data_IF_257019381247
#
_entry.id   IF_257019381247
#
_cell.length_a   1.000
_cell.length_b   1.000
_cell.length_c   1.000
_cell.angle_alpha   90.00
_cell.angle_beta   90.00
_cell.angle_gamma   90.00
#
_symmetry.space_group_name_H-M   'P 1'
#
loop_
_entity.id
_entity.type
_entity.pdbx_description
1 polymer ?
#
# COMPACT_ATOMS: atom_id res chain seq x y z
N UNK A 1 -8.77 7.70 13.02
CA UNK A 1 -8.11 8.34 11.56
C UNK A 1 -9.22 7.03 10.71
N UNK A 2 -9.98 7.64 9.64
CA UNK A 2 -10.69 6.97 8.65
C UNK A 2 -9.69 6.10 8.18
N UNK A 3 -9.28 4.59 7.35
CA UNK A 3 -8.91 4.44 6.31
C UNK A 3 -8.59 5.10 5.18
N UNK A 4 -9.22 5.38 4.51
CA UNK A 4 -8.78 6.55 2.89
C UNK A 4 -7.67 7.11 3.11
N UNK A 5 -8.37 8.08 4.75
CA UNK A 5 -7.54 9.68 5.26
C UNK A 5 -6.02 9.02 5.85
N UNK A 6 -5.93 7.63 6.04
CA UNK A 6 -4.54 6.51 6.44
C UNK A 6 -3.74 6.30 5.32
N UNK A 7 -4.47 6.42 3.91
CA UNK A 7 -3.81 5.50 2.51
C UNK A 7 -3.36 6.91 1.97
N UNK A 8 -4.18 8.00 2.43
CA UNK A 8 -3.39 9.17 1.58
C UNK A 8 -2.22 9.63 2.31
N UNK A 9 -2.14 9.23 3.90
CA UNK A 9 -1.44 10.11 4.47
C UNK A 9 0.12 9.16 4.28
N UNK A 10 -0.28 7.97 4.21
CA UNK A 10 1.00 6.80 3.79
C UNK A 10 1.33 6.87 1.99
N UNK A 11 0.68 8.05 1.49
CA UNK A 11 1.10 8.32 0.19
C UNK A 11 1.50 9.86 0.46
N UNK A 12 1.70 10.58 1.08
CA UNK A 12 2.32 11.91 1.49
C UNK A 12 3.13 11.21 1.95
N UNK A 13 3.50 10.75 3.18
CA UNK A 13 4.63 10.31 3.85
C UNK A 13 5.78 9.78 2.73
N UNK A 14 5.53 8.28 2.00
CA UNK A 14 6.21 8.01 0.99
C UNK A 14 6.55 9.09 0.01
N UNK A 15 6.33 10.14 -0.47
CA UNK A 15 6.26 11.28 -1.16
C UNK A 15 7.29 11.98 -0.99
N UNK A 16 7.29 12.68 1.04
CA UNK A 16 8.48 13.11 1.52
C UNK A 16 9.81 12.38 1.74
N UNK A 17 9.83 11.05 1.98
CA UNK A 17 10.62 10.09 2.49
C UNK A 17 10.91 9.39 1.16
N UNK A 18 10.52 9.54 -0.09
CA UNK A 18 11.07 8.34 -0.56
C UNK A 18 10.66 6.92 -0.73
N UNK A 19 11.22 6.19 0.50
CA UNK A 19 10.96 4.68 1.08
C UNK A 19 10.89 4.48 2.21
N UNK A 20 9.71 3.98 2.91
CA UNK A 20 9.75 3.55 4.14
C UNK A 20 9.53 2.39 4.67
N UNK A 21 9.52 1.79 5.74
CA UNK A 21 9.38 0.64 6.12
C UNK A 21 7.78 0.17 6.72
N UNK A 22 7.42 -0.84 6.86
CA UNK A 22 6.11 -0.97 7.13
C UNK A 22 6.17 -0.88 8.96
N UNK A 23 7.33 -0.98 9.69
CA UNK A 23 7.49 -0.58 11.06
C UNK A 23 7.62 1.00 11.25
N UNK A 24 8.39 1.61 10.44
CA UNK A 24 8.21 3.11 10.83
C UNK A 24 6.85 3.85 10.45
N UNK A 25 6.44 3.25 9.47
CA UNK A 25 4.53 3.37 8.78
C UNK A 25 3.64 3.02 10.58
N UNK A 26 3.69 2.23 11.06
CA UNK A 26 3.22 1.44 12.36
C UNK A 26 3.19 2.87 13.32
N UNK A 27 4.10 2.87 13.39
CA UNK A 27 4.52 3.66 14.99
C UNK A 27 4.14 5.26 14.41
N UNK A 28 4.92 5.60 12.84
CA UNK A 28 4.17 7.22 12.62
C UNK A 28 2.83 7.33 12.97
N UNK A 29 2.05 6.31 12.36
CA UNK A 29 0.35 6.03 12.39
C UNK A 29 -0.29 5.36 13.48
N UNK A 30 0.48 5.85 14.87
CA UNK A 30 0.12 4.95 15.94
C UNK A 30 -1.27 3.65 15.76
N UNK A 31 -0.20 2.69 14.71
CA UNK A 31 -1.39 1.24 14.69
C UNK A 31 -0.50 0.01 14.54
N UNK A 32 -1.10 -0.94 13.91
CA UNK A 32 -0.45 -2.34 14.05
C UNK A 32 0.16 -1.88 12.67
N UNK A 33 1.45 -3.39 12.43
CA UNK A 33 2.04 -3.63 11.41
C UNK A 33 1.37 -4.76 10.63
N UNK A 34 0.32 -5.37 11.06
CA UNK A 34 -0.88 -5.88 10.37
C UNK A 34 -1.93 -4.90 9.58
N UNK A 35 -1.91 -3.45 10.09
CA UNK A 35 -3.25 -2.40 9.64
C UNK A 35 -2.34 -1.66 8.71
N UNK A 36 -1.16 -1.61 8.85
CA UNK A 36 -0.58 -0.86 7.52
C UNK A 36 -0.43 -1.77 6.41
N UNK A 37 -0.02 -3.28 6.64
CA UNK A 37 0.12 -4.11 5.38
C UNK A 37 -1.04 -4.33 4.78
N UNK A 38 -2.33 -4.46 5.42
CA UNK A 38 -3.78 -4.39 4.46
C UNK A 38 -3.80 -2.79 3.79
N UNK A 39 -3.40 -1.51 4.52
CA UNK A 39 -3.07 -0.48 3.14
C UNK A 39 -2.38 -0.50 2.29
N UNK A 40 -1.26 -1.07 2.71
CA UNK A 40 -0.12 -1.23 1.56
C UNK A 40 -0.43 -1.97 0.71
N UNK A 41 -1.05 -3.04 0.90
CA UNK A 41 -1.88 -3.97 -0.31
C UNK A 41 -3.00 -3.68 -0.81
N UNK A 42 -3.81 -2.92 -0.33
CA UNK A 42 -4.84 -1.81 -0.82
C UNK A 42 -3.92 -0.80 -1.92
N UNK A 43 -3.58 0.03 -1.54
CA UNK A 43 -2.37 0.45 -2.02
C UNK A 43 -1.49 0.08 -3.49
N UNK A 44 -0.91 -0.88 -3.44
CA UNK A 44 0.03 -1.55 -4.49
C UNK A 44 -1.22 -2.42 -5.27
N UNK A 45 -2.78 -2.73 -4.58
CA UNK A 45 -3.78 -3.06 -6.06
C UNK A 45 -3.87 -1.75 -6.91
N UNK A 46 -3.54 -0.80 -6.47
CA UNK A 46 -4.24 0.32 -6.86
C UNK A 46 -3.26 1.01 -7.46
N UNK A 47 -2.02 0.33 -8.13
CA UNK A 47 -0.58 0.52 -8.59
C UNK A 47 0.23 1.98 -7.87
N UNK A 48 -0.04 2.15 -6.65
CA UNK A 48 0.79 3.62 -6.05
C UNK A 48 1.58 3.39 -5.44
N UNK A 49 1.24 2.31 -4.98
CA UNK A 49 2.98 2.00 -4.15
C UNK A 49 3.33 0.53 -4.62
N UNK A 50 4.67 0.46 -4.29
CA UNK A 50 5.48 -0.61 -4.78
C UNK A 50 5.92 -1.40 -3.47
N UNK A 51 6.01 -2.57 -2.99
CA UNK A 51 6.73 -3.04 -2.64
C UNK A 51 8.42 -3.89 -2.45
N UNK A 52 9.25 -3.72 -1.78
CA UNK A 52 10.47 -3.86 -2.01
C UNK A 52 11.20 -4.82 -0.86
N UNK A 53 12.13 -5.60 -1.07
CA UNK A 53 12.70 -6.41 -0.33
C UNK A 53 12.78 -6.10 1.11
N UNK A 54 12.90 -4.90 1.69
CA UNK A 54 12.72 -4.52 2.89
C UNK A 54 12.08 -2.74 2.77
N UNK A 55 10.91 -2.87 2.78
CA UNK A 55 10.29 -1.22 2.76
C UNK A 55 9.21 -0.88 1.28
N UNK A 56 8.79 0.26 1.10
CA UNK A 56 7.76 0.75 0.28
C UNK A 56 8.43 1.93 -0.28
N UNK A 57 8.16 1.90 -1.85
CA UNK A 57 7.97 3.50 -2.39
C UNK A 57 7.09 3.49 -3.18
N UNK A 58 7.07 5.23 -3.44
CA UNK A 58 5.63 5.13 -4.68
C UNK A 58 5.90 4.76 -5.56
N UNK A 59 4.54 4.39 -6.23
CA UNK A 59 4.95 4.30 -8.18
C UNK A 59 5.02 5.50 -8.66
N UNK A 60 6.14 5.74 -9.00
CA UNK A 60 5.75 6.99 -9.63
C UNK A 60 5.73 7.48 -11.08
N UNK A 61 4.96 6.12 -11.91
CA UNK A 61 4.49 6.43 -12.90
C UNK A 61 3.56 7.33 -13.23
N UNK A 62 3.34 8.34 -13.66
CA UNK A 62 2.55 9.55 -13.83
C UNK A 62 1.30 9.29 -14.75
N UNK A 63 0.14 9.76 -13.94
CA UNK A 63 -1.13 10.01 -14.33
C UNK A 63 -2.14 8.99 -14.77
N UNK A 64 -2.95 9.12 -14.73
CA UNK A 64 -4.33 8.45 -15.17
C UNK A 64 -4.82 7.09 -15.11
N UNK A 65 -6.30 6.67 -14.98
CA UNK A 65 -7.08 5.53 -14.53
C UNK A 65 -7.17 4.89 -15.16
N UNK A 66 -8.83 3.95 -14.24
CA UNK A 66 -8.76 2.92 -13.60
C UNK A 66 -7.95 1.42 -14.44
N UNK A 67 -7.05 0.55 -14.04
CA UNK A 67 -6.96 -0.59 -15.12
C UNK A 67 -7.94 -1.28 -13.89
N UNK A 68 -9.50 -2.17 -15.15
CA UNK A 68 -10.24 -3.11 -14.29
C UNK A 68 -9.33 -4.23 -13.69
N UNK A 69 -8.56 -4.31 -12.84
CA UNK A 69 -8.11 -5.72 -12.29
C UNK A 69 -8.94 -6.81 -11.67
N UNK A 70 -10.07 -6.62 -12.48
CA UNK A 70 -10.57 -8.04 -12.45
C UNK A 70 -9.63 -8.86 -12.70
N UNK A 71 -9.40 -10.67 -12.22
CA UNK A 71 -8.58 -11.18 -12.63
C UNK A 71 -7.35 -11.25 -11.63
N UNK A 72 -6.45 -12.24 -11.14
CA UNK A 72 -6.99 -13.39 -9.96
C UNK A 72 -6.83 -13.47 -8.31
N UNK A 73 -6.51 -14.32 -7.49
CA UNK A 73 -7.64 -15.49 -7.53
C UNK A 73 -8.17 -15.70 -6.11
N UNK A 74 -9.23 -16.74 -6.27
CA UNK A 74 -9.64 -17.60 -4.80
C UNK A 74 -9.62 -18.84 -5.62
N UNK A 75 -8.71 -20.14 -5.70
CA UNK A 75 -8.98 -21.53 -6.00
C UNK A 75 -8.77 -22.02 -4.83
N UNK A 76 -10.18 -22.11 -4.20
CA UNK A 76 -10.61 -23.65 -3.06
C UNK A 76 -10.79 -24.82 -4.23
N UNK A 77 -9.83 -25.08 -4.26
CA UNK A 77 -9.73 -26.82 -3.98
C UNK A 77 -8.95 -27.63 -3.71
N UNK A 78 -8.99 -28.29 -2.59
CA UNK A 78 -8.38 -29.29 -2.37
C UNK A 78 -9.07 -30.79 -3.19
N UNK A 79 -8.15 -31.47 -3.88
CA UNK A 79 -8.63 -32.58 -4.22
C UNK A 79 -7.90 -33.70 -3.19
#
# INVERSE_FOLDING_TARGET
>A
MKPRQRQAAILEYLQKQGKCSVEELAQYFDTTGTTIRKDLVILEHAGTVIRTYGGVVLNKEESDPPIDHKTLINTTRKS
#
